data_IF_504455958886
#
_entry.id   IF_504455958886
#
_cell.length_a   1.000
_cell.length_b   1.000
_cell.length_c   1.000
_cell.angle_alpha   90.00
_cell.angle_beta   90.00
_cell.angle_gamma   90.00
#
_symmetry.space_group_name_H-M   'P 1'
#
loop_
_entity.id
_entity.type
_entity.pdbx_description
1 polymer ?
#
# COMPACT_ATOMS: atom_id res chain seq x y z
N UNK A 1 -14.12 1.67 19.37
CA UNK A 1 -15.18 2.97 18.75
C UNK A 1 -15.37 3.88 20.17
N UNK A 2 -14.93 4.93 19.25
CA UNK A 2 -15.53 6.43 20.66
C UNK A 2 -16.46 7.19 19.56
N UNK A 3 -17.37 8.05 20.81
CA UNK A 3 -18.45 8.76 20.05
C UNK A 3 -17.13 10.26 19.75
N UNK A 4 -17.29 10.24 18.59
CA UNK A 4 -16.44 11.30 17.63
C UNK A 4 -17.43 10.78 16.57
N UNK A 5 -17.00 12.15 15.63
CA UNK A 5 -17.21 12.13 14.23
C UNK A 5 -16.70 10.70 13.75
N UNK A 6 -16.75 9.90 12.83
CA UNK A 6 -16.95 9.18 11.93
C UNK A 6 -16.95 9.75 10.35
N UNK A 7 -15.70 8.93 9.37
CA UNK A 7 -15.30 9.04 8.41
C UNK A 7 -16.48 8.11 7.31
N UNK A 8 -17.10 8.59 6.32
CA UNK A 8 -17.42 7.43 5.44
C UNK A 8 -16.88 6.43 4.64
N UNK A 9 -17.21 6.37 4.36
CA UNK A 9 -16.85 4.81 3.85
C UNK A 9 -17.74 4.31 2.41
N UNK A 10 -16.98 4.65 0.97
CA UNK A 10 -18.05 4.67 -0.21
C UNK A 10 -17.29 3.28 -0.80
N UNK A 11 -17.82 2.01 -1.64
CA UNK A 11 -17.79 0.78 -2.17
C UNK A 11 -17.74 1.59 -3.49
N UNK A 12 -16.83 1.21 -4.33
CA UNK A 12 -16.75 1.25 -5.65
C UNK A 12 -16.41 0.01 -6.60
N UNK A 13 -17.14 -0.14 -7.82
CA UNK A 13 -17.25 -0.96 -8.75
C UNK A 13 -16.72 -0.55 -9.85
N UNK A 14 -16.00 -1.04 -10.90
CA UNK A 14 -15.43 -0.52 -12.38
C UNK A 14 -15.02 -1.62 -12.66
N UNK A 15 -15.38 -1.57 -14.29
CA UNK A 15 -14.78 -2.62 -15.02
C UNK A 15 -13.59 -2.43 -15.71
N UNK A 16 -12.79 -3.34 -15.02
CA UNK A 16 -10.91 -2.78 -15.68
C UNK A 16 -10.51 -3.52 -17.03
N UNK A 17 -10.54 -2.43 -18.10
CA UNK A 17 -9.83 -2.66 -19.12
C UNK A 17 -8.37 -3.49 -18.77
N UNK A 18 -7.45 -3.57 -17.84
CA UNK A 18 -6.28 -3.96 -17.54
C UNK A 18 -6.44 -5.58 -17.30
N UNK A 19 -7.56 -5.91 -16.29
CA UNK A 19 -7.86 -7.24 -16.19
C UNK A 19 -8.57 -7.98 -16.46
N UNK A 20 -9.82 -7.42 -17.65
CA UNK A 20 -11.03 -7.25 -18.09
C UNK A 20 -11.69 -8.11 -17.65
N UNK A 21 -11.88 -7.46 -16.33
CA UNK A 21 -13.09 -8.15 -14.90
C UNK A 21 -13.51 -6.80 -14.40
N UNK A 22 -14.45 -7.49 -13.67
CA UNK A 22 -15.33 -6.20 -12.47
C UNK A 22 -14.08 -6.41 -11.43
N UNK A 23 -14.13 -4.83 -11.45
CA UNK A 23 -13.05 -4.85 -10.13
C UNK A 23 -13.55 -3.90 -8.97
N UNK A 24 -13.03 -3.93 -7.92
CA UNK A 24 -13.89 -3.45 -6.59
C UNK A 24 -12.50 -2.98 -5.83
N UNK A 25 -13.14 -1.62 -5.36
CA UNK A 25 -12.03 -0.93 -4.03
C UNK A 25 -13.02 -0.19 -3.19
N UNK A 26 -12.31 0.49 -2.10
CA UNK A 26 -13.04 0.90 -0.97
C UNK A 26 -12.14 2.37 -0.89
N UNK A 27 -13.17 3.77 -0.92
CA UNK A 27 -12.68 5.00 -0.42
C UNK A 27 -13.17 5.55 0.86
N UNK A 28 -12.01 5.66 1.88
CA UNK A 28 -12.57 6.26 3.02
C UNK A 28 -12.62 7.86 3.09
N UNK A 29 -13.82 8.60 3.79
CA UNK A 29 -13.20 9.75 3.57
C UNK A 29 -13.68 10.35 5.16
N UNK A 30 -12.37 11.44 5.56
CA UNK A 30 -12.00 11.48 6.68
C UNK A 30 -13.59 12.41 7.09
N UNK A 31 -13.92 12.47 8.19
CA UNK A 31 -15.03 13.26 8.84
C UNK A 31 -14.90 15.12 8.53
N UNK A 32 -15.82 15.59 8.88
CA UNK A 32 -16.12 17.30 8.50
C UNK A 32 -14.94 17.87 8.05
N UNK A 33 -14.25 17.38 6.96
CA UNK A 33 -14.08 18.19 5.80
C UNK A 33 -14.45 17.58 3.88
N UNK A 34 -14.37 18.36 3.43
CA UNK A 34 -14.23 18.27 1.95
C UNK A 34 -13.28 17.25 1.52
N UNK A 35 -13.28 16.46 0.09
CA UNK A 35 -12.57 15.76 0.05
C UNK A 35 -11.46 16.34 -1.11
N UNK A 36 -12.40 17.64 -1.54
CA UNK A 36 -11.29 18.59 -2.26
C UNK A 36 -10.14 18.58 -2.30
N UNK A 37 -8.78 18.46 -2.86
CA UNK A 37 -7.64 19.10 -2.13
C UNK A 37 -7.08 17.80 -1.03
N UNK A 38 -7.50 17.16 -0.18
CA UNK A 38 -6.80 16.18 0.64
C UNK A 38 -5.93 15.42 0.07
N UNK A 39 -4.53 14.97 0.45
CA UNK A 39 -4.23 14.04 0.70
C UNK A 39 -4.82 12.58 0.38
N UNK A 40 -4.23 11.90 -0.45
CA UNK A 40 -4.39 10.34 -0.85
C UNK A 40 -3.67 8.95 -0.23
N UNK A 41 -3.95 8.04 0.32
CA UNK A 41 -2.88 6.99 1.09
C UNK A 41 -3.63 5.41 0.32
N UNK A 42 -2.96 4.74 -0.49
CA UNK A 42 -3.23 3.93 -1.71
C UNK A 42 -3.06 2.54 -0.44
N UNK A 43 -3.72 1.88 0.00
CA UNK A 43 -3.44 1.32 1.21
C UNK A 43 -4.08 -0.69 0.52
N UNK A 44 -3.17 -1.35 0.34
CA UNK A 44 -2.88 -2.69 -0.02
C UNK A 44 -2.63 -3.87 1.49
N UNK A 45 -3.76 -4.65 1.39
CA UNK A 45 -3.93 -5.70 1.90
C UNK A 45 -2.85 -7.09 1.48
N UNK A 46 -2.82 -7.67 2.43
CA UNK A 46 -2.23 -9.19 2.63
C UNK A 46 -2.82 -10.47 1.25
N UNK A 47 -2.26 -11.12 0.91
CA UNK A 47 -2.98 -12.24 0.08
C UNK A 47 -3.86 -12.95 0.99
N UNK A 48 -4.84 -13.96 -0.03
CA UNK A 48 -6.03 -14.21 0.54
C UNK A 48 -6.91 -12.52 0.75
N UNK A 49 -6.25 -12.00 1.22
CA UNK A 49 -7.51 -11.28 1.77
C UNK A 49 -8.49 -9.77 0.67
N UNK A 50 -8.87 -8.81 0.83
CA UNK A 50 -9.45 -8.47 0.15
C UNK A 50 -9.87 -6.20 0.22
N UNK A 51 -10.43 -5.92 -0.39
CA UNK A 51 -10.53 -4.51 -0.28
C UNK A 51 -10.85 -3.99 1.41
N UNK A 52 -11.65 -4.77 2.09
CA UNK A 52 -12.38 -4.53 2.76
C UNK A 52 -12.01 -4.90 4.33
N UNK A 53 -10.68 -5.76 4.04
CA UNK A 53 -9.67 -6.13 5.43
C UNK A 53 -8.89 -4.88 6.19
N UNK A 54 -8.67 -3.73 5.78
CA UNK A 54 -8.20 -2.85 6.01
C UNK A 54 -9.28 -2.17 6.82
N UNK A 55 -10.27 -1.93 6.71
CA UNK A 55 -11.93 -1.58 7.10
C UNK A 55 -12.08 -2.48 8.45
N UNK A 56 -12.40 -4.06 8.10
CA UNK A 56 -12.59 -4.55 8.71
C UNK A 56 -12.34 -5.31 9.57
N UNK A 57 -10.89 -5.62 9.42
CA UNK A 57 -9.86 -6.15 10.49
C UNK A 57 -9.09 -5.43 11.26
N UNK A 58 -8.25 -4.36 10.01
CA UNK A 58 -7.48 -3.43 10.03
C UNK A 58 -7.46 -2.10 10.95
N UNK A 59 -9.21 -2.25 10.87
CA UNK A 59 -9.76 -0.69 11.69
C UNK A 59 -9.36 0.77 10.91
N UNK A 60 -8.27 0.95 9.64
CA UNK A 60 -7.74 1.89 9.37
C UNK A 60 -8.81 3.14 9.37
N UNK A 61 -9.88 3.36 9.46
CA UNK A 61 -10.78 4.05 9.10
C UNK A 61 -11.09 4.70 10.62
N UNK A 62 -11.16 3.84 11.65
CA UNK A 62 -11.41 4.14 13.13
C UNK A 62 -10.05 4.86 13.68
N UNK A 63 -9.03 4.08 13.22
CA UNK A 63 -7.27 4.85 13.81
C UNK A 63 -7.24 5.73 12.77
N UNK A 64 -8.02 6.15 11.58
CA UNK A 64 -7.81 7.72 11.36
C UNK A 64 -8.70 8.89 11.68
N UNK A 65 -9.96 8.00 12.23
CA UNK A 65 -10.94 8.71 12.93
C UNK A 65 -10.08 9.46 14.21
N UNK A 66 -10.10 8.83 15.02
CA UNK A 66 -9.46 8.97 16.30
C UNK A 66 -8.05 9.53 15.99
N UNK A 67 -7.32 9.59 15.15
CA UNK A 67 -6.08 10.42 15.25
C UNK A 67 -6.70 11.90 14.61
N UNK A 68 -7.25 11.89 13.62
CA UNK A 68 -7.74 13.48 13.18
C UNK A 68 -8.45 14.14 14.77
N UNK A 69 -9.29 13.34 15.33
CA UNK A 69 -9.75 14.28 16.89
C UNK A 69 -8.95 14.77 17.16
N UNK A 70 -7.47 14.02 17.66
CA UNK A 70 -6.78 14.12 18.78
C UNK A 70 -5.86 14.99 17.90
N UNK A 71 -6.09 15.72 17.00
CA UNK A 71 -5.29 16.15 16.33
C UNK A 71 -3.90 16.21 15.89
N UNK A 72 -3.50 14.59 16.26
CA UNK A 72 -2.24 13.92 15.70
C UNK A 72 -1.99 13.99 14.28
N UNK A 73 -2.80 13.92 13.52
CA UNK A 73 -3.22 14.36 12.16
C UNK A 73 -3.42 15.18 11.34
N UNK A 74 -3.19 15.58 10.21
CA UNK A 74 -4.36 16.23 9.46
C UNK A 74 -5.18 15.26 8.56
N UNK A 75 -6.17 15.44 8.15
CA UNK A 75 -6.91 14.52 7.57
C UNK A 75 -6.57 14.48 6.05
N UNK A 76 -6.82 12.86 5.85
CA UNK A 76 -6.52 12.53 4.17
C UNK A 76 -7.00 11.37 4.01
N UNK A 77 -7.89 11.36 2.76
CA UNK A 77 -8.42 10.21 1.95
C UNK A 77 -7.77 8.53 1.97
N UNK A 78 -8.16 7.24 1.91
CA UNK A 78 -7.52 5.98 1.73
C UNK A 78 -8.38 5.64 0.73
N UNK A 79 -7.53 5.09 -0.34
CA UNK A 79 -8.09 4.16 -1.24
C UNK A 79 -7.47 2.83 -1.23
N UNK A 80 -8.45 1.66 -0.58
CA UNK A 80 -8.21 0.23 -0.66
C UNK A 80 -8.55 -0.13 -1.77
N UNK A 81 -7.36 -1.16 -2.60
CA UNK A 81 -8.17 -2.03 -3.70
C UNK A 81 -8.02 -3.40 -3.23
N UNK A 82 -8.69 -4.09 -4.10
CA UNK A 82 -8.68 -5.53 -4.06
C UNK A 82 -7.20 -5.96 -5.25
N UNK A 83 -5.75 -6.49 -4.33
CA UNK A 83 -5.05 -6.72 -4.80
C UNK A 83 -4.68 -7.97 -5.16
N UNK A 84 -5.92 -8.95 -4.63
CA UNK A 84 -5.98 -10.31 -5.34
C UNK A 84 -6.76 -10.34 -6.42
N UNK A 85 -6.10 -9.74 -7.32
CA UNK A 85 -6.81 -9.36 -9.12
C UNK A 85 -6.66 -10.69 -9.87
N UNK A 86 -7.83 -10.84 -10.53
CA UNK A 86 -7.99 -12.21 -11.38
C UNK A 86 -8.61 -11.12 -12.63
N UNK A 87 -7.23 -11.84 -13.82
CA UNK A 87 -7.30 -11.37 -15.16
C UNK A 87 -8.32 -12.79 -15.57
N UNK A 88 -9.17 -11.77 -16.20
CA UNK A 88 -10.07 -13.02 -17.25
C UNK A 88 -9.78 -13.00 -18.70
N UNK A 89 -10.16 -14.24 -18.89
CA UNK A 89 -9.87 -14.69 -20.14
C UNK A 89 -10.65 -15.86 -20.65
N UNK A 90 -11.70 -15.14 -21.75
CA UNK A 90 -13.46 -15.82 -22.21
C UNK A 90 -13.77 -15.90 -20.50
N UNK A 91 -14.16 -17.67 -20.40
CA UNK A 91 -14.89 -17.89 -19.26
C UNK A 91 -13.90 -18.16 -17.81
N UNK A 92 -12.57 -18.49 -18.65
CA UNK A 92 -11.52 -18.49 -17.11
C UNK A 92 -10.80 -17.48 -16.99
N UNK A 93 -10.70 -17.46 -15.21
CA UNK A 93 -10.03 -16.66 -14.50
C UNK A 93 -8.73 -16.79 -13.94
N UNK A 94 -7.64 -16.33 -13.47
CA UNK A 94 -6.53 -16.39 -13.50
C UNK A 94 -5.66 -15.15 -12.30
N UNK A 95 -5.47 -15.55 -11.29
CA UNK A 95 -4.50 -15.10 -10.70
C UNK A 95 -3.45 -14.01 -11.01
N UNK A 96 -3.77 -12.75 -11.62
CA UNK A 96 -2.56 -12.33 -11.27
C UNK A 96 -2.28 -10.90 -10.53
N UNK A 97 -1.86 -11.06 -9.31
CA UNK A 97 -1.67 -9.75 -8.45
C UNK A 97 -0.83 -9.05 -9.04
N UNK A 98 -0.16 -8.58 -9.83
CA UNK A 98 0.98 -8.10 -10.36
C UNK A 98 0.46 -7.34 -11.28
N UNK A 99 -1.06 -7.38 -12.11
CA UNK A 99 -1.55 -6.24 -12.42
C UNK A 99 -1.83 -4.96 -11.91
N UNK A 100 -2.36 -5.16 -10.56
CA UNK A 100 -2.57 -4.25 -9.52
C UNK A 100 -2.00 -2.88 -9.91
N UNK A 101 -0.25 -2.86 -10.15
CA UNK A 101 0.29 -2.14 -10.06
C UNK A 101 -0.12 -0.98 -11.34
N UNK A 102 -0.37 -1.49 -12.70
CA UNK A 102 -0.98 -0.55 -13.91
C UNK A 102 -2.26 -0.40 -13.75
N UNK A 103 -3.47 -1.52 -13.00
CA UNK A 103 -3.88 -0.89 -12.64
C UNK A 103 -4.55 0.51 -11.60
N UNK A 104 -3.69 0.57 -10.83
CA UNK A 104 -3.22 2.11 -9.95
C UNK A 104 -2.94 2.85 -10.66
N UNK A 105 -1.90 2.78 -11.57
CA UNK A 105 -1.71 3.74 -12.41
C UNK A 105 -2.52 4.55 -13.51
N UNK A 106 -3.16 3.30 -14.40
CA UNK A 106 -3.49 3.35 -15.42
C UNK A 106 -5.15 3.64 -15.48
N UNK A 107 -5.27 3.29 -14.56
CA UNK A 107 -7.27 3.34 -13.81
C UNK A 107 -7.47 3.80 -13.16
N UNK A 108 -6.90 3.50 -11.70
CA UNK A 108 -7.72 3.86 -10.28
C UNK A 108 -7.11 4.90 -10.16
N UNK A 109 -6.08 5.70 -9.92
CA UNK A 109 -5.87 6.68 -9.63
C UNK A 109 -6.34 7.90 -10.50
N UNK A 110 -6.25 7.87 -11.30
CA UNK A 110 -6.94 8.59 -12.56
C UNK A 110 -8.54 8.97 -11.95
N UNK A 111 -8.91 8.15 -12.06
CA UNK A 111 -10.70 7.85 -11.82
C UNK A 111 -10.97 8.24 -10.61
N UNK A 112 -10.33 7.78 -9.48
CA UNK A 112 -10.73 8.21 -7.89
C UNK A 112 -10.66 9.61 -7.70
N UNK A 113 -9.25 10.56 -8.43
CA UNK A 113 -8.62 11.53 -7.93
C UNK A 113 -9.26 12.69 -8.72
N UNK A 114 -10.24 12.64 -10.21
CA UNK A 114 -10.90 12.76 -10.60
C UNK A 114 -12.23 12.57 -10.04
N UNK A 115 -12.91 12.12 -9.66
CA UNK A 115 -14.04 11.51 -8.98
C UNK A 115 -14.11 12.70 -7.68
N UNK A 116 -13.10 12.41 -7.02
CA UNK A 116 -13.17 13.20 -5.47
C UNK A 116 -12.27 14.10 -5.14
N UNK A 117 -11.83 14.61 -6.27
CA UNK A 117 -11.07 16.08 -6.29
C UNK A 117 -9.66 15.83 -5.50
N UNK A 118 -9.24 14.67 -4.46
CA UNK A 118 -8.24 14.93 -3.91
C UNK A 118 -6.82 14.52 -4.73
N UNK A 119 -5.70 14.24 -4.67
CA UNK A 119 -4.61 14.04 -4.37
C UNK A 119 -3.95 15.03 -5.90
N UNK A 120 -3.83 14.54 -6.64
CA UNK A 120 -3.27 15.45 -8.06
C UNK A 120 -2.07 15.96 -7.67
N UNK A 121 -1.05 15.85 -7.23
CA UNK A 121 0.42 15.56 -6.99
C UNK A 121 1.06 14.89 -6.41
N UNK A 122 2.28 14.36 -6.74
CA UNK A 122 3.03 14.05 -6.39
C UNK A 122 3.23 13.71 -4.38
N UNK A 123 3.45 14.65 -3.78
CA UNK A 123 3.12 15.74 -2.51
C UNK A 123 1.80 14.97 -1.45
N UNK A 124 1.14 14.77 -2.39
CA UNK A 124 -0.48 13.87 -1.51
C UNK A 124 -0.62 12.98 -2.00
N UNK A 125 0.50 12.08 -2.67
CA UNK A 125 0.00 10.38 -3.09
C UNK A 125 0.88 9.76 -2.14
N UNK A 126 0.44 8.94 -1.13
CA UNK A 126 1.17 7.76 -0.18
C UNK A 126 0.58 6.52 -0.74
N UNK A 127 1.60 5.62 -0.88
CA UNK A 127 1.23 4.05 -0.66
C UNK A 127 1.97 3.15 0.01
N UNK A 128 1.29 2.50 0.43
CA UNK A 128 1.40 1.59 1.10
C UNK A 128 0.66 0.20 1.37
N UNK A 129 1.51 -1.22 2.13
CA UNK A 129 0.38 -1.98 1.93
C UNK A 129 1.26 -3.17 2.76
N UNK A 130 1.10 -4.14 3.32
CA UNK A 130 0.86 -4.80 4.51
C UNK A 130 1.14 -6.55 3.35
N UNK A 131 2.29 -7.50 4.05
CA UNK A 131 2.70 -8.75 3.41
C UNK A 131 2.92 -8.67 1.38
N UNK A 132 2.05 -9.34 1.05
CA UNK A 132 1.75 -9.70 -0.42
C UNK A 132 1.56 -7.57 -0.74
N UNK A 133 0.47 -6.79 -0.16
CA UNK A 133 0.38 -5.64 -0.89
C UNK A 133 1.53 -4.78 -0.11
N UNK A 134 3.13 -5.27 0.68
CA UNK A 134 4.03 -4.56 1.24
C UNK A 134 4.75 -4.61 -0.61
N UNK A 135 4.87 -5.94 -1.00
CA UNK A 135 5.33 -6.44 -2.81
C UNK A 135 4.93 -5.29 -3.45
N UNK A 136 3.78 -5.13 -4.00
CA UNK A 136 2.76 -4.37 -4.31
C UNK A 136 3.32 -2.80 -4.46
N UNK A 137 2.93 -2.62 -3.25
CA UNK A 137 3.48 -1.25 -2.94
C UNK A 137 5.06 -0.98 -3.56
N UNK A 138 6.39 -1.61 -2.65
CA UNK A 138 7.64 -1.75 -3.36
C UNK A 138 7.79 -1.68 -4.84
N UNK A 139 7.03 -2.75 -5.85
CA UNK A 139 7.13 -2.44 -6.88
C UNK A 139 6.21 -1.29 -7.55
N UNK A 140 5.24 -0.90 -7.37
CA UNK A 140 4.53 0.34 -7.65
C UNK A 140 5.48 1.82 -7.34
N UNK A 141 5.94 2.29 -6.53
CA UNK A 141 6.47 2.86 -6.56
C UNK A 141 7.85 2.96 -6.41
N UNK A 142 8.60 1.97 -7.23
CA UNK A 142 10.36 2.10 -7.51
C UNK A 142 10.03 2.04 -9.15
N UNK A 143 8.65 1.06 -10.03
CA UNK A 143 8.84 1.33 -11.28
C UNK A 143 8.32 3.37 -11.45
N UNK A 144 7.85 3.73 -10.72
CA UNK A 144 6.70 5.07 -10.60
C UNK A 144 6.97 5.89 -9.12
N UNK A 145 8.32 6.37 -9.14
CA UNK A 145 8.82 7.37 -8.14
C UNK A 145 8.31 8.67 -7.99
N UNK A 146 7.76 9.19 -9.33
CA UNK A 146 7.32 10.34 -9.56
C UNK A 146 6.39 10.71 -9.13
N UNK A 147 5.30 8.95 -8.91
CA UNK A 147 3.57 9.48 -8.34
C UNK A 147 3.51 9.69 -6.87
N UNK A 148 4.18 9.01 -6.00
CA UNK A 148 4.51 9.22 -4.76
C UNK A 148 5.17 9.81 -3.87
N UNK A 149 4.84 10.73 -2.84
CA UNK A 149 5.67 10.93 -1.98
C UNK A 149 6.14 9.99 -0.84
N UNK A 150 5.21 9.44 0.22
CA UNK A 150 5.27 8.54 1.48
C UNK A 150 4.98 7.15 1.10
N UNK A 151 5.67 6.58 1.34
CA UNK A 151 5.69 5.15 1.23
C UNK A 151 5.96 4.33 2.46
N UNK A 152 4.98 3.26 2.64
CA UNK A 152 4.84 2.39 3.70
C UNK A 152 4.71 1.02 2.95
N UNK A 153 6.04 0.46 3.68
CA UNK A 153 6.14 -1.42 3.74
C UNK A 153 6.16 -2.07 5.49
N UNK A 154 5.04 -2.76 5.36
CA UNK A 154 4.53 -3.67 6.52
C UNK A 154 4.40 -4.77 6.63
N UNK A 155 5.42 -5.25 6.98
CA UNK A 155 5.24 -7.25 7.30
C UNK A 155 6.09 -7.54 5.90
N UNK A 156 6.83 -6.93 4.99
CA UNK A 156 7.34 -7.09 3.90
C UNK A 156 8.82 -7.40 3.65
N UNK A 157 8.89 -6.84 2.06
CA UNK A 157 9.77 -7.26 1.26
C UNK A 157 9.89 -6.41 0.23
N UNK A 158 11.26 -6.09 0.02
CA UNK A 158 12.06 -4.98 -1.10
C UNK A 158 12.07 -6.07 -2.46
N UNK A 159 12.64 -7.45 -1.77
CA UNK A 159 12.19 -8.40 -2.96
C UNK A 159 10.72 -8.68 -3.19
N UNK A 160 10.39 -9.75 -4.43
CA UNK A 160 9.19 -10.44 -4.89
C UNK A 160 9.65 -11.84 -4.06
N UNK A 161 8.11 -12.28 -3.41
CA UNK A 161 8.12 -13.16 -3.09
C UNK A 161 8.12 -14.60 -3.76
N UNK A 162 8.32 -14.39 -5.02
CA UNK A 162 8.15 -15.88 -6.08
C UNK A 162 9.56 -16.63 -6.41
N UNK A 163 10.51 -16.16 -5.27
CA UNK A 163 11.48 -17.19 -5.33
C UNK A 163 11.02 -18.62 -4.74
N UNK A 164 10.86 -19.64 -5.79
CA UNK A 164 10.86 -21.24 -4.64
C UNK A 164 9.44 -21.40 -4.85
N UNK A 165 8.34 -21.05 -5.05
CA UNK A 165 7.30 -21.29 -5.27
C UNK A 165 6.61 -21.47 -6.66
N UNK A 166 6.94 -23.10 -7.49
CA UNK A 166 6.78 -23.29 -8.94
C UNK A 166 4.92 -23.51 -9.35
N UNK A 167 4.45 -23.52 -8.16
CA UNK A 167 2.93 -24.20 -7.89
C UNK A 167 1.59 -22.78 -7.77
N UNK A 168 2.42 -22.21 -8.08
CA UNK A 168 1.63 -20.62 -7.79
C UNK A 168 1.46 -20.47 -9.69
N UNK A 169 0.09 -20.23 -10.07
CA UNK A 169 -0.28 -20.16 -11.41
C UNK A 169 -0.32 -18.30 -11.36
N UNK A 170 1.04 -17.83 -11.57
CA UNK A 170 1.30 -16.37 -11.51
C UNK A 170 1.77 -16.29 -12.94
N UNK A 171 0.76 -15.69 -13.63
CA UNK A 171 0.80 -15.56 -15.65
C UNK A 171 2.57 -15.03 -15.77
N UNK A 172 3.00 -13.86 -15.59
CA UNK A 172 4.27 -12.98 -15.40
C UNK A 172 4.97 -13.52 -14.62
N UNK A 173 6.27 -14.38 -14.88
CA UNK A 173 7.35 -14.65 -13.97
C UNK A 173 8.70 -14.01 -14.43
N UNK A 174 8.49 -12.59 -14.95
CA UNK A 174 9.47 -11.82 -14.98
C UNK A 174 10.26 -11.84 -14.02
N UNK A 175 11.84 -11.63 -14.10
CA UNK A 175 12.49 -11.46 -12.95
C UNK A 175 12.47 -9.82 -11.78
N UNK A 176 11.39 -9.58 -10.99
CA UNK A 176 11.12 -8.65 -10.49
C UNK A 176 11.96 -8.34 -9.25
N UNK A 177 13.03 -9.40 -9.05
CA UNK A 177 14.16 -9.37 -8.14
C UNK A 177 15.04 -7.94 -8.28
N UNK A 178 15.20 -7.93 -9.80
CA UNK A 178 16.45 -6.84 -10.15
C UNK A 178 15.92 -5.41 -9.98
N UNK A 179 14.71 -5.53 -10.48
CA UNK A 179 14.19 -4.03 -11.01
C UNK A 179 14.08 -3.06 -9.76
N UNK A 180 13.67 -3.89 -8.56
CA UNK A 180 13.26 -2.79 -7.82
C UNK A 180 14.33 -2.61 -6.89
N UNK A 181 15.59 -3.04 -6.62
CA UNK A 181 17.03 -3.20 -5.76
C UNK A 181 17.95 -1.83 -6.82
N UNK A 182 17.25 -1.99 -8.55
CA UNK A 182 18.16 -1.26 -9.03
C UNK A 182 18.00 0.11 -9.40
N UNK A 183 16.49 0.53 -9.01
CA UNK A 183 15.76 1.68 -8.19
C UNK A 183 16.62 2.12 -7.40
N UNK A 184 16.97 1.50 -6.32
CA UNK A 184 17.60 2.07 -5.25
C UNK A 184 18.94 2.28 -5.59
N UNK A 185 19.47 1.87 -6.90
CA UNK A 185 21.02 2.36 -7.10
C UNK A 185 21.05 3.67 -7.87
N UNK A 186 20.00 4.33 -8.13
CA UNK A 186 19.75 5.90 -8.21
C UNK A 186 20.07 6.56 -7.37
N UNK A 187 21.01 7.61 -7.33
CA UNK A 187 21.12 8.42 -6.48
C UNK A 187 20.25 8.99 -6.01
N UNK A 188 19.47 9.76 -6.46
CA UNK A 188 18.14 10.19 -6.56
C UNK A 188 17.34 10.05 -5.64
N UNK A 189 17.18 8.78 -5.53
CA UNK A 189 16.10 7.08 -4.85
C UNK A 189 15.75 8.56 -3.37
N UNK A 190 16.47 8.62 -2.23
CA UNK A 190 16.07 9.17 -1.61
C UNK A 190 15.54 10.74 -1.66
N UNK A 191 15.75 11.12 -2.58
CA UNK A 191 15.20 12.51 -3.16
C UNK A 191 13.35 12.00 -3.59
N UNK A 192 13.21 11.07 -3.68
CA UNK A 192 12.05 10.74 -4.45
C UNK A 192 10.43 10.44 -3.23
N UNK A 193 10.81 9.96 -1.98
CA UNK A 193 10.26 9.80 -0.94
C UNK A 193 10.34 10.99 0.09
N UNK A 194 9.38 11.16 0.78
CA UNK A 194 9.73 12.27 1.96
C UNK A 194 9.77 11.04 3.22
N UNK A 195 8.60 10.48 2.86
CA UNK A 195 8.77 9.10 3.86
C UNK A 195 9.38 7.95 3.12
N UNK A 196 9.98 7.42 4.05
CA UNK A 196 10.41 5.56 3.28
C UNK A 196 10.49 5.00 4.49
N UNK A 197 9.22 4.47 4.94
CA UNK A 197 8.67 3.12 6.23
C UNK A 197 8.74 1.97 6.21
N UNK A 198 9.62 1.25 6.76
CA UNK A 198 9.58 -0.50 6.89
C UNK A 198 9.61 -0.63 8.35
N UNK A 199 8.56 -1.35 8.31
CA UNK A 199 8.20 -1.98 9.82
C UNK A 199 7.67 -3.57 9.30
N UNK A 200 7.62 -4.38 10.84
CA UNK A 200 7.50 -5.73 10.97
C UNK A 200 7.52 -6.10 12.39
N UNK A 201 6.78 -7.59 12.68
CA UNK A 201 6.80 -7.96 14.05
C UNK A 201 7.77 -8.92 14.53
N UNK A 202 8.77 -8.81 15.58
CA UNK A 202 9.43 -9.30 15.97
C UNK A 202 9.59 -11.04 16.12
N UNK A 203 8.48 -11.05 15.63
CA UNK A 203 8.16 -13.03 15.89
C UNK A 203 7.43 -13.27 14.69
N UNK A 204 7.38 -12.07 13.79
CA UNK A 204 7.10 -12.45 12.20
C UNK A 204 7.93 -13.45 11.47
N UNK A 205 6.95 -14.67 10.93
CA UNK A 205 8.22 -15.87 10.17
C UNK A 205 9.01 -15.08 9.08
N UNK A 206 8.55 -13.62 9.19
CA UNK A 206 9.35 -13.06 7.77
C UNK A 206 10.96 -12.25 8.21
N UNK A 207 10.90 -11.87 9.47
CA UNK A 207 11.87 -11.38 10.11
C UNK A 207 13.21 -11.39 10.05
N UNK A 208 13.86 -12.53 9.56
CA UNK A 208 15.11 -13.15 9.51
C UNK A 208 15.34 -12.90 7.92
N UNK A 209 14.49 -12.61 6.92
CA UNK A 209 14.42 -11.62 5.55
C UNK A 209 14.54 -10.33 5.67
N UNK A 210 13.64 -9.92 6.48
CA UNK A 210 13.13 -8.31 7.11
C UNK A 210 14.70 -7.55 7.35
N UNK A 211 15.73 -8.50 8.19
CA UNK A 211 17.11 -7.83 8.68
C UNK A 211 18.25 -7.82 7.95
N UNK A 212 17.79 -9.22 6.80
CA UNK A 212 19.00 -9.28 5.70
C UNK A 212 18.46 -8.38 4.53
N UNK A 213 17.22 -7.37 4.58
CA UNK A 213 17.43 -6.51 3.65
C UNK A 213 17.92 -5.01 4.18
N UNK A 214 17.95 -5.71 5.58
CA UNK A 214 18.26 -4.22 6.40
C UNK A 214 19.71 -3.56 5.62
N UNK A 215 20.90 -5.25 5.38
CA UNK A 215 22.03 -5.19 5.05
C UNK A 215 21.84 -4.25 3.79
N UNK A 216 21.17 -4.36 2.70
CA UNK A 216 21.31 -4.55 1.20
C UNK A 216 21.01 -2.56 1.56
N UNK A 217 19.91 -2.67 2.52
CA UNK A 217 19.16 -1.17 2.28
C UNK A 217 20.64 -0.08 2.89
N UNK A 218 21.34 -0.52 4.09
CA UNK A 218 22.35 0.55 4.15
C UNK A 218 23.31 0.36 2.87
N UNK A 219 24.07 -0.57 2.70
CA UNK A 219 24.72 -0.80 1.38
C UNK A 219 24.58 0.02 0.31
N UNK A 220 23.65 0.23 -0.08
CA UNK A 220 23.03 1.10 -0.96
C UNK A 220 22.74 2.86 -0.52
N UNK A 221 22.67 2.84 0.55
CA UNK A 221 22.43 4.53 1.19
C UNK A 221 21.24 4.69 1.43
N UNK A 222 20.55 3.63 1.41
CA UNK A 222 18.68 4.52 1.31
C UNK A 222 18.17 5.15 2.78
N UNK A 223 17.19 5.91 3.33
CA UNK A 223 16.98 6.86 4.38
C UNK A 223 15.88 5.93 4.36
N UNK A 224 15.70 5.15 5.15
CA UNK A 224 14.34 4.76 5.57
C UNK A 224 14.37 5.02 7.43
N UNK A 225 12.86 5.08 7.46
CA UNK A 225 12.40 5.04 8.85
C UNK A 225 12.10 3.19 9.25
N UNK A 226 12.93 3.13 10.01
CA UNK A 226 12.97 1.07 10.65
C UNK A 226 11.89 0.98 12.06
N UNK A 227 11.08 -0.17 11.99
CA UNK A 227 10.57 -0.06 12.98
C UNK A 227 10.30 -1.58 13.19
N UNK A 228 10.40 -2.36 14.65
CA UNK A 228 10.24 -3.80 15.17
C UNK A 228 9.31 -3.09 15.96
N UNK A 229 7.98 -4.06 15.92
CA UNK A 229 6.85 -3.84 16.86
C UNK A 229 6.65 -5.73 17.36
N UNK A 230 6.64 -5.68 18.95
CA UNK A 230 5.80 -6.37 19.41
C UNK A 230 4.89 -7.58 18.92
N UNK A 231 4.87 -8.88 18.09
CA UNK A 231 3.79 -9.73 17.66
C UNK A 231 4.60 -10.40 16.59
N UNK A 232 3.42 -10.89 15.94
CA UNK A 232 3.44 -12.00 14.82
C UNK A 232 2.84 -11.01 13.17
N UNK A 233 3.35 -11.82 12.63
CA UNK A 233 2.39 -11.56 11.04
C UNK A 233 1.16 -11.42 11.25
N UNK A 234 0.42 -10.06 11.67
CA UNK A 234 -0.87 -10.49 11.82
C UNK A 234 -0.98 -9.14 12.30
N UNK A 235 -2.36 -8.83 12.12
CA UNK A 235 -3.36 -7.77 12.18
C UNK A 235 -3.19 -6.85 13.60
N UNK A 236 -3.05 -7.24 14.87
CA UNK A 236 -2.08 -6.56 15.78
C UNK A 236 -1.14 -5.93 15.76
N UNK A 237 0.25 -6.52 14.99
CA UNK A 237 1.28 -5.46 14.58
C UNK A 237 0.61 -4.59 13.48
N UNK A 238 0.15 -4.93 12.28
CA UNK A 238 -0.24 -4.40 11.21
C UNK A 238 -0.97 -2.81 11.39
N UNK A 239 -1.59 -3.05 12.89
CA UNK A 239 -2.62 -1.71 13.50
C UNK A 239 -1.71 -0.81 13.68
N UNK A 240 -0.99 -1.25 14.41
CA UNK A 240 0.26 -0.13 14.82
C UNK A 240 1.28 0.06 13.63
N UNK A 241 1.46 -0.37 12.94
CA UNK A 241 2.37 -0.29 11.55
C UNK A 241 1.57 0.92 10.89
N UNK A 242 0.12 0.56 10.96
CA UNK A 242 -0.50 1.32 10.07
C UNK A 242 -0.46 3.36 11.01
N UNK A 243 -1.08 2.97 12.44
CA UNK A 243 -1.33 4.31 13.13
C UNK A 243 0.03 4.87 13.49
N UNK A 244 1.35 4.31 13.03
CA UNK A 244 2.92 5.04 13.61
C UNK A 244 2.79 5.82 12.02
N UNK A 245 2.88 4.93 10.57
CA UNK A 245 2.80 5.50 9.62
C UNK A 245 2.26 6.72 9.10
N UNK A 246 0.68 7.19 10.06
CA UNK A 246 -0.58 7.48 9.41
C UNK A 246 -0.02 8.98 10.04
N UNK A 247 0.82 9.17 11.51
CA UNK A 247 1.40 10.05 12.13
C UNK A 247 2.69 10.57 11.44
N UNK A 248 3.18 10.00 10.21
CA UNK A 248 4.46 10.73 9.68
C UNK A 248 3.88 11.10 8.36
N UNK A 249 2.85 10.80 7.69
CA UNK A 249 2.82 11.46 6.42
C UNK A 249 1.70 12.53 6.18
N UNK A 250 1.82 13.13 5.36
CA UNK A 250 1.41 14.61 4.79
C UNK A 250 1.25 15.52 5.87
N UNK A 251 2.66 15.88 6.87
CA UNK A 251 2.59 16.79 7.30
C UNK A 251 2.53 18.42 7.31
#
# INVERSE_FOLDING_TARGET
>A
IRDIPHGTLVHEFYMSDISNNWERFIVYLPPCVPSAGLPVLYLQHGFGESEISWTTTGKANIILDNLIEMGKIKPFAIVMCDGMVKEKFGLEERLNHVLLERMLVEEIIPMVEKKYQFGGCKEKRGMAGLSMGSVQTTRTVCDHPDLFSEVGIFSGFLRDFIEGNPDRDVVDRKPYEQTHLKAMDNPAFNSYFHTFFRCIGDKDSFLPRFLAEDEIIREKGVHEIRRIYPGEHDWNVWRHCFADFAQMIFQ
#
